data_IF_890311422945
#
_entry.id   IF_890311422945
#
_cell.length_a   1.000
_cell.length_b   1.000
_cell.length_c   1.000
_cell.angle_alpha   90.00
_cell.angle_beta   90.00
_cell.angle_gamma   90.00
#
_symmetry.space_group_name_H-M   'P 1'
#
loop_
_entity.id
_entity.type
_entity.pdbx_description
1 polymer ?
#
# COMPACT_ATOMS: atom_id res chain seq x y z
N UNK A 1 16.24 -20.56 12.26
CA UNK A 1 16.98 -18.73 12.23
C UNK A 1 17.67 -18.30 13.22
N UNK A 2 18.61 -18.08 13.28
CA UNK A 2 19.40 -17.10 14.15
C UNK A 2 19.12 -16.31 14.92
N UNK A 3 19.10 -15.33 13.36
CA UNK A 3 18.72 -13.82 13.43
C UNK A 3 18.29 -13.35 12.20
N UNK A 4 17.25 -12.26 11.75
CA UNK A 4 16.61 -11.83 10.50
C UNK A 4 16.97 -10.24 11.09
N UNK A 5 17.34 -9.65 9.83
CA UNK A 5 17.51 -8.06 9.69
C UNK A 5 17.00 -7.61 8.98
N UNK A 6 15.57 -7.35 8.97
CA UNK A 6 14.38 -6.31 7.81
C UNK A 6 13.95 -4.96 8.39
N UNK A 7 13.64 -4.28 7.65
CA UNK A 7 12.66 -3.04 7.55
C UNK A 7 11.00 -3.74 8.15
N UNK A 8 11.06 -2.90 9.03
CA UNK A 8 9.47 -2.89 9.18
C UNK A 8 8.50 -2.33 8.27
N UNK A 9 7.91 -3.78 7.77
CA UNK A 9 7.11 -3.49 6.51
C UNK A 9 5.70 -2.44 6.86
N UNK A 10 5.35 -2.40 8.03
CA UNK A 10 4.17 -1.46 8.78
C UNK A 10 3.99 -0.24 8.48
N UNK A 11 5.40 -0.15 9.58
CA UNK A 11 6.01 1.04 9.72
C UNK A 11 6.46 1.40 8.09
N UNK A 12 6.35 0.94 6.99
CA UNK A 12 6.82 0.89 6.05
C UNK A 12 5.44 1.59 5.17
N UNK A 13 4.46 0.76 5.42
CA UNK A 13 3.25 1.30 4.60
C UNK A 13 2.51 2.84 5.23
N UNK A 14 2.61 2.41 6.91
CA UNK A 14 2.58 3.38 6.82
C UNK A 14 2.66 4.68 6.80
N UNK A 15 3.87 5.12 6.71
CA UNK A 15 4.61 6.08 6.21
C UNK A 15 4.29 6.55 4.82
N UNK A 16 4.38 5.81 3.69
CA UNK A 16 4.05 5.85 2.75
C UNK A 16 2.58 6.67 2.43
N UNK A 17 1.43 6.43 3.24
CA UNK A 17 -0.09 6.63 3.47
C UNK A 17 0.22 7.88 3.64
N UNK A 18 0.95 8.16 4.62
CA UNK A 18 1.21 9.86 5.59
C UNK A 18 1.47 10.57 4.46
N UNK A 19 2.42 10.22 3.91
CA UNK A 19 3.29 10.85 2.62
C UNK A 19 2.67 11.57 1.76
N UNK A 20 1.70 10.08 1.07
CA UNK A 20 0.50 10.68 0.14
C UNK A 20 -0.24 11.69 0.63
N UNK A 21 -0.81 11.42 1.85
CA UNK A 21 -2.07 12.82 2.54
C UNK A 21 -1.60 13.69 2.54
N UNK A 22 0.03 13.93 2.94
CA UNK A 22 0.84 15.19 3.03
C UNK A 22 0.86 16.30 1.52
N UNK A 23 0.86 15.31 0.47
CA UNK A 23 1.11 16.06 -0.58
C UNK A 23 0.20 16.16 -1.31
N UNK A 24 -1.33 15.34 -1.25
CA UNK A 24 -2.53 15.44 -2.41
C UNK A 24 -3.73 15.67 -1.19
N UNK A 25 -3.78 15.84 -0.08
CA UNK A 25 -4.33 15.93 0.60
C UNK A 25 -4.90 14.90 1.40
N UNK A 26 -6.02 15.20 2.55
CA UNK A 26 -6.84 14.01 3.58
C UNK A 26 -7.64 13.54 2.73
N UNK A 27 -8.36 14.29 1.87
CA UNK A 27 -9.50 13.57 1.18
C UNK A 27 -9.40 12.87 -0.06
N UNK A 28 -8.10 12.75 -0.65
CA UNK A 28 -7.80 11.91 -1.66
C UNK A 28 -7.88 10.78 -1.92
N UNK A 29 -8.56 10.46 -3.18
CA UNK A 29 -9.23 9.35 -3.73
C UNK A 29 -7.57 8.51 -4.16
N UNK A 30 -7.77 7.67 -3.73
CA UNK A 30 -6.50 7.00 -3.87
C UNK A 30 -6.72 5.14 -3.79
N UNK A 31 -6.01 4.51 -5.04
CA UNK A 31 -5.99 2.77 -5.21
C UNK A 31 -4.71 2.52 -4.39
N UNK A 32 -4.42 1.23 -4.12
CA UNK A 32 -3.71 0.61 -3.66
C UNK A 32 -3.24 -0.94 -4.27
N UNK A 33 -2.07 -0.86 -5.15
CA UNK A 33 -1.22 -1.68 -6.23
C UNK A 33 -0.28 -2.37 -5.20
N UNK A 34 -0.58 -4.16 -4.43
CA UNK A 34 0.02 -4.33 -3.37
C UNK A 34 0.81 -4.97 -4.14
N UNK A 35 2.33 -5.66 -3.64
CA UNK A 35 3.03 -6.78 -3.86
C UNK A 35 2.32 -8.48 -4.44
N UNK A 36 3.38 -9.14 -4.32
CA UNK A 36 3.16 -10.49 -4.41
C UNK A 36 1.95 -11.00 -3.28
N UNK A 37 1.18 -11.42 -3.78
CA UNK A 37 0.16 -11.76 -3.02
C UNK A 37 0.57 -13.15 -1.92
N UNK A 38 -0.05 -13.10 -1.09
CA UNK A 38 0.38 -14.26 0.49
C UNK A 38 1.49 -13.84 0.44
N UNK A 39 2.72 -12.98 0.40
CA UNK A 39 3.60 -12.59 1.13
C UNK A 39 3.89 -11.57 2.23
N UNK A 40 4.61 -12.21 3.06
CA UNK A 40 4.64 -11.09 4.35
C UNK A 40 4.77 -9.46 4.23
N UNK A 41 5.69 -9.16 3.40
CA UNK A 41 5.95 -7.74 3.00
C UNK A 41 5.07 -7.57 2.69
N UNK A 42 3.96 -7.63 1.59
CA UNK A 42 2.79 -7.69 0.83
C UNK A 42 1.65 -6.93 1.83
N UNK A 43 1.42 -8.42 2.83
CA UNK A 43 0.84 -7.89 3.93
C UNK A 43 0.87 -7.46 4.70
N UNK A 44 2.15 -6.83 5.35
CA UNK A 44 2.38 -6.05 6.34
C UNK A 44 2.20 -4.61 5.95
N UNK A 45 2.87 -4.50 4.74
CA UNK A 45 3.20 -2.96 3.89
C UNK A 45 1.48 -2.50 3.73
N UNK A 46 1.08 -3.62 3.19
CA UNK A 46 -0.52 -3.19 3.11
C UNK A 46 -1.50 -2.58 4.25
N UNK A 47 -0.92 -3.60 5.51
CA UNK A 47 -1.66 -3.11 6.86
C UNK A 47 -1.03 -1.69 7.12
N UNK A 48 -0.27 -1.67 6.84
CA UNK A 48 0.56 -0.39 7.53
C UNK A 48 -0.12 1.10 6.20
N UNK A 49 -0.62 0.94 5.76
CA UNK A 49 -0.89 1.88 4.56
C UNK A 49 -2.45 1.84 5.02
N UNK A 50 -3.33 1.03 5.16
CA UNK A 50 -4.90 0.40 5.48
C UNK A 50 -4.67 1.62 6.88
N UNK A 51 -4.28 1.40 7.70
CA UNK A 51 -3.58 2.13 8.71
C UNK A 51 -3.64 3.92 8.95
N UNK A 52 -2.84 4.40 7.89
CA UNK A 52 -2.69 5.41 7.52
C UNK A 52 -4.21 6.04 7.09
N UNK A 53 -4.70 5.12 5.63
CA UNK A 53 -6.03 5.13 5.64
C UNK A 53 -7.14 5.55 6.67
N UNK A 54 -7.53 4.66 7.23
CA UNK A 54 -8.10 4.42 8.75
C UNK A 54 -8.29 6.04 9.11
N UNK A 55 -7.21 6.21 9.32
CA UNK A 55 -6.80 7.43 10.30
C UNK A 55 -6.93 9.04 9.71
N UNK A 56 -7.56 8.93 8.66
CA UNK A 56 -8.06 10.07 7.53
C UNK A 56 -9.08 9.74 6.82
N UNK A 57 -9.83 11.13 6.06
CA UNK A 57 -10.40 11.04 5.02
C UNK A 57 -10.23 10.48 3.36
N UNK A 58 -9.36 9.65 3.68
CA UNK A 58 -9.10 8.83 2.04
C UNK A 58 -9.99 8.52 1.62
N UNK A 59 -10.25 8.02 0.67
CA UNK A 59 -11.16 7.42 -0.19
C UNK A 59 -10.37 6.21 -1.03
N UNK A 60 -10.52 5.02 -1.08
CA UNK A 60 -9.92 4.08 -1.16
C UNK A 60 -11.12 2.72 -2.15
N UNK A 61 -10.95 3.53 -2.70
CA UNK A 61 -11.90 2.25 -3.78
C UNK A 61 -11.64 1.09 -4.44
N UNK A 62 -10.21 1.02 -4.35
CA UNK A 62 -9.55 -0.33 -4.59
C UNK A 62 -8.37 -0.75 -4.04
N UNK A 63 -7.80 -1.73 -3.19
CA UNK A 63 -6.92 -2.33 -3.02
C UNK A 63 -6.64 -4.04 -3.83
N UNK A 64 -5.56 -4.02 -4.98
CA UNK A 64 -5.71 -5.50 -5.22
C UNK A 64 -3.99 -5.93 -5.59
N UNK A 65 -3.65 -6.88 -5.95
CA UNK A 65 -2.18 -7.31 -6.33
C UNK A 65 -2.23 -6.94 -7.41
N UNK A 66 -0.73 -6.19 -7.49
CA UNK A 66 0.28 -6.05 -8.82
C UNK A 66 1.24 -6.72 -9.12
N UNK A 67 1.59 -7.72 -8.55
CA UNK A 67 2.48 -9.06 -8.64
C UNK A 67 4.17 -8.26 -8.39
N UNK A 68 4.27 -7.15 -8.21
CA UNK A 68 5.35 -6.30 -8.69
C UNK A 68 6.06 -6.31 -10.06
N UNK A 69 4.48 -6.52 -10.40
CA UNK A 69 4.46 -6.52 -12.21
C UNK A 69 4.15 -5.06 -12.88
N UNK A 70 5.44 -4.21 -13.10
CA UNK A 70 4.93 -3.05 -13.97
C UNK A 70 3.52 -3.05 -14.84
N UNK A 71 3.92 -3.61 -15.89
CA UNK A 71 2.83 -4.13 -16.64
C UNK A 71 1.50 -4.78 -16.16
N UNK A 72 1.56 -5.30 -15.33
CA UNK A 72 -0.42 -5.34 -14.92
C UNK A 72 -0.37 -4.45 -13.93
N UNK A 73 0.40 -3.78 -12.88
CA UNK A 73 0.07 -2.47 -12.22
C UNK A 73 -0.27 -1.52 -13.13
N UNK A 74 0.13 -1.16 -14.21
CA UNK A 74 -0.70 -0.17 -15.59
C UNK A 74 -2.07 -0.68 -15.90
N UNK A 75 -1.84 -2.02 -16.67
CA UNK A 75 -3.70 -2.58 -16.87
C UNK A 75 -4.39 -2.50 -16.34
N UNK A 76 -3.73 -2.93 -15.07
CA UNK A 76 -4.92 -2.91 -13.58
C UNK A 76 -5.55 -1.24 -13.39
N UNK A 77 -4.63 -0.49 -13.28
CA UNK A 77 -5.24 0.96 -13.06
C UNK A 77 -5.83 1.42 -14.46
N UNK A 78 -5.71 1.22 -15.60
CA UNK A 78 -6.25 1.95 -16.79
C UNK A 78 -7.89 0.83 -16.44
N UNK A 79 -8.40 -0.47 -15.74
CA UNK A 79 -9.76 -0.74 -15.69
C UNK A 79 -10.19 -0.52 -14.23
N UNK A 80 -10.00 0.33 -13.40
CA UNK A 80 -10.47 1.15 -12.63
C UNK A 80 -11.15 2.55 -12.85
#
# INVERSE_FOLDING_TARGET
VVSHIASDNVIGGEMAGHYIMEKVGEKAKVIQLEGIAGTSAARERGEGFMNAVKGSDMDLPASQPADLDRTKGLTDKENL
#
